data_IF_722105320907
#
_entry.id   IF_722105320907
#
_cell.length_a   1.000
_cell.length_b   1.000
_cell.length_c   1.000
_cell.angle_alpha   90.00
_cell.angle_beta   90.00
_cell.angle_gamma   90.00
#
_symmetry.space_group_name_H-M   'P 1'
#
loop_
_entity.id
_entity.type
_entity.pdbx_description
1 polymer ?
#
# COMPACT_ATOMS: atom_id res chain seq x y z
N UNK A 1 -27.05 25.49 -4.39
CA UNK A 1 -25.49 25.27 -4.12
C UNK A 1 -25.09 24.66 -5.74
N UNK A 2 -24.12 25.84 -6.02
CA UNK A 2 -23.22 25.93 -7.37
C UNK A 2 -21.63 25.27 -6.73
N UNK A 3 -21.31 24.30 -7.80
CA UNK A 3 -19.68 24.59 -7.66
C UNK A 3 -18.89 23.78 -8.90
N UNK A 4 -18.06 24.73 -9.49
CA UNK A 4 -16.99 25.08 -10.55
C UNK A 4 -15.47 24.33 -10.35
N UNK A 5 -15.54 23.29 -11.02
CA UNK A 5 -14.21 22.70 -11.01
C UNK A 5 -13.35 22.36 -12.06
N UNK A 6 -12.19 22.55 -12.51
CA UNK A 6 -11.45 22.01 -13.66
C UNK A 6 -11.93 20.58 -13.67
N UNK A 7 -11.97 19.66 -15.03
CA UNK A 7 -12.54 18.99 -15.19
C UNK A 7 -11.50 17.84 -14.82
N UNK A 8 -9.99 17.91 -14.67
CA UNK A 8 -8.81 17.37 -14.64
C UNK A 8 -8.39 16.96 -12.91
N UNK A 9 -8.56 18.36 -12.29
CA UNK A 9 -9.01 18.07 -10.78
C UNK A 9 -9.87 17.38 -10.28
N UNK A 10 -11.41 17.86 -10.41
CA UNK A 10 -12.37 16.66 -10.03
C UNK A 10 -12.33 15.16 -10.40
N UNK A 11 -11.81 14.73 -11.97
CA UNK A 11 -12.07 13.23 -12.10
C UNK A 11 -10.48 12.88 -11.21
N UNK A 12 -9.36 13.00 -11.54
CA UNK A 12 -8.25 13.03 -10.61
C UNK A 12 -9.01 12.58 -8.77
N UNK A 13 -9.79 13.89 -8.86
CA UNK A 13 -9.82 13.48 -7.28
C UNK A 13 -11.02 12.48 -6.80
N UNK A 14 -12.22 11.97 -7.77
CA UNK A 14 -13.48 10.91 -7.77
C UNK A 14 -12.68 10.00 -8.14
N UNK A 15 -11.29 9.66 -8.84
CA UNK A 15 -10.76 8.54 -8.71
C UNK A 15 -10.23 7.79 -7.79
N UNK A 16 -9.32 8.85 -7.73
CA UNK A 16 -8.92 8.63 -5.42
C UNK A 16 -9.59 8.34 -4.80
N UNK A 17 -10.79 9.46 -4.15
CA UNK A 17 -11.74 8.92 -2.91
C UNK A 17 -12.31 7.74 -4.03
N UNK A 18 -12.88 7.26 -4.95
CA UNK A 18 -14.00 6.11 -5.26
C UNK A 18 -12.79 5.12 -5.44
N UNK A 19 -11.80 4.28 -4.91
CA UNK A 19 -11.14 3.52 -4.28
C UNK A 19 -11.66 2.87 -2.98
N UNK A 20 -12.25 3.98 -2.36
CA UNK A 20 -13.11 3.31 -0.83
C UNK A 20 -14.31 3.06 -0.87
N UNK A 21 -14.93 2.64 -2.40
CA UNK A 21 -16.22 2.49 -2.85
C UNK A 21 -16.47 1.32 -2.86
N UNK A 22 -17.53 0.90 -2.19
CA UNK A 22 -17.81 -0.56 -1.86
C UNK A 22 -18.76 -1.26 -2.94
N UNK A 23 -17.67 -2.07 -3.93
CA UNK A 23 -18.32 -3.11 -5.02
C UNK A 23 -19.58 -3.77 -4.76
N UNK A 24 -19.95 -3.71 -3.52
CA UNK A 24 -20.94 -4.69 -2.76
C UNK A 24 -21.68 -4.18 -1.92
N UNK A 25 -22.37 -3.55 -1.56
CA UNK A 25 -22.85 -3.40 0.00
C UNK A 25 -24.56 -3.26 0.08
N UNK A 26 -25.42 -3.09 0.53
CA UNK A 26 -26.47 -2.97 1.17
C UNK A 26 -26.68 -1.64 1.43
N UNK A 27 -25.87 -1.14 1.79
CA UNK A 27 -26.14 0.65 2.06
C UNK A 27 -25.79 1.23 0.58
N UNK A 28 -27.41 1.79 0.10
CA UNK A 28 -26.70 2.62 -1.36
C UNK A 28 -25.70 3.52 -1.33
N UNK A 29 -25.68 4.44 -0.63
CA UNK A 29 -24.92 5.99 0.16
C UNK A 29 -23.69 5.22 -0.32
N UNK A 30 -23.10 3.77 0.07
CA UNK A 30 -21.61 3.42 0.23
C UNK A 30 -20.94 3.40 -1.24
N UNK A 31 -21.78 2.80 -2.09
CA UNK A 31 -21.76 3.57 -3.86
C UNK A 31 -20.96 5.23 -4.28
N UNK A 32 -21.42 5.69 -3.39
CA UNK A 32 -21.50 7.12 -4.18
C UNK A 32 -20.13 7.77 -3.30
N UNK A 33 -19.89 8.87 -3.97
CA UNK A 33 -19.40 9.87 -4.01
C UNK A 33 -19.55 10.87 -2.90
N UNK A 34 -18.82 11.30 -1.98
CA UNK A 34 -19.78 12.66 -1.46
C UNK A 34 -18.77 13.73 -1.99
N UNK A 35 -19.67 14.63 -2.11
CA UNK A 35 -18.86 16.29 -2.30
C UNK A 35 -19.58 17.44 -1.25
N UNK A 36 -18.91 18.02 -0.35
CA UNK A 36 -19.07 18.78 0.15
C UNK A 36 -18.01 20.54 0.08
N UNK A 37 -18.68 21.73 0.28
CA UNK A 37 -17.92 22.95 0.47
C UNK A 37 -17.16 22.89 1.94
N UNK A 38 -15.71 23.57 1.51
CA UNK A 38 -14.97 23.43 3.20
C UNK A 38 -14.48 24.51 2.42
N UNK A 39 -14.84 25.85 3.56
CA UNK A 39 -14.04 27.03 3.72
C UNK A 39 -14.04 27.66 2.60
N UNK A 40 -13.38 28.60 2.08
CA UNK A 40 -13.47 29.36 0.88
C UNK A 40 -12.74 28.91 -0.23
N UNK A 41 -13.81 28.50 -1.27
CA UNK A 41 -13.40 28.27 -2.37
C UNK A 41 -12.50 26.72 -2.77
N UNK A 42 -13.18 25.86 -1.95
CA UNK A 42 -12.91 24.43 -1.62
C UNK A 42 -14.14 23.17 -1.92
N UNK A 43 -13.76 22.16 -2.32
CA UNK A 43 -14.71 21.27 -2.45
C UNK A 43 -14.13 20.18 -2.32
N UNK A 44 -14.48 19.11 -0.47
CA UNK A 44 -14.24 17.90 -0.71
C UNK A 44 -15.14 17.02 -0.91
N UNK A 45 -14.32 16.01 -1.56
CA UNK A 45 -14.70 14.90 -1.76
C UNK A 45 -14.25 13.59 -1.01
N UNK A 46 -14.94 13.16 -0.96
CA UNK A 46 -15.22 11.88 0.50
C UNK A 46 -15.88 10.20 -0.27
N UNK A 47 -15.48 9.21 0.18
CA UNK A 47 -15.87 7.79 -0.21
C UNK A 47 -15.60 7.18 0.89
N UNK A 48 -16.25 6.19 1.51
CA UNK A 48 -16.09 5.37 2.38
C UNK A 48 -16.47 3.47 2.22
N UNK A 49 -16.14 2.52 2.05
CA UNK A 49 -17.05 1.04 2.30
C UNK A 49 -17.06 0.97 4.02
N UNK A 50 -16.88 1.70 5.03
CA UNK A 50 -16.88 1.79 6.21
C UNK A 50 -15.41 1.07 7.49
N UNK A 51 -14.82 0.18 6.06
CA UNK A 51 -13.34 -0.05 6.43
C UNK A 51 -12.33 0.82 6.31
N UNK A 52 -12.50 1.97 5.20
CA UNK A 52 -11.52 2.43 4.84
C UNK A 52 -12.75 3.84 4.29
N UNK A 53 -12.02 4.77 4.67
CA UNK A 53 -12.20 6.39 4.22
C UNK A 53 -11.16 7.16 3.21
N UNK A 54 -11.41 7.83 2.17
CA UNK A 54 -10.77 8.24 1.40
C UNK A 54 -11.46 9.54 1.34
N UNK A 55 -10.80 10.82 1.55
CA UNK A 55 -10.77 12.45 1.39
C UNK A 55 -9.92 13.20 0.63
N UNK A 56 -10.49 14.00 -0.56
CA UNK A 56 -9.38 15.14 -1.12
C UNK A 56 -10.08 16.10 -1.08
N UNK A 57 -9.00 17.00 -1.32
CA UNK A 57 -10.44 18.68 -1.54
C UNK A 57 -9.40 19.32 -2.95
N UNK A 58 -10.37 19.61 -3.81
CA UNK A 58 -9.57 20.76 -4.58
C UNK A 58 -10.18 22.17 -4.60
N UNK A 59 -9.49 22.73 -5.78
CA UNK A 59 -10.18 24.58 -5.93
C UNK A 59 -11.01 23.96 -6.42
N UNK A 60 -12.31 24.99 -6.21
CA UNK A 60 -13.94 25.05 -6.39
C UNK A 60 -13.80 26.36 -6.48
N UNK A 61 -14.89 27.35 -7.31
CA UNK A 61 -15.79 28.26 -7.01
C UNK A 61 -17.31 27.65 -6.90
N UNK A 62 -17.29 28.40 -5.41
CA UNK A 62 -18.69 27.65 -4.60
C UNK A 62 -19.66 29.07 -4.71
N UNK A 63 -20.59 28.67 -4.90
CA UNK A 63 -22.02 30.01 -4.60
C UNK A 63 -23.14 29.24 -4.13
N UNK A 64 -23.72 29.63 -2.82
CA UNK A 64 -24.47 29.38 -2.13
C UNK A 64 -25.79 30.16 -2.42
N UNK A 65 -26.89 28.89 -2.57
CA UNK A 65 -28.30 29.49 -2.41
C UNK A 65 -28.77 29.99 -1.20
N UNK A 66 -30.23 30.18 -1.11
CA UNK A 66 -30.74 30.89 -0.04
C UNK A 66 -31.34 29.32 0.85
N UNK A 67 -31.24 28.48 0.07
CA UNK A 67 -32.17 27.71 0.76
C UNK A 67 -31.45 25.85 1.09
N UNK A 68 -30.18 26.19 0.91
CA UNK A 68 -28.95 25.15 0.34
C UNK A 68 -28.96 24.44 2.26
N UNK A 69 -29.36 25.25 3.42
CA UNK A 69 -29.68 24.02 4.66
C UNK A 69 -27.97 24.39 5.16
N UNK A 70 -28.09 23.51 6.67
CA UNK A 70 -26.56 23.78 7.48
C UNK A 70 -25.35 23.37 6.78
N UNK A 71 -25.93 21.99 6.34
CA UNK A 71 -25.04 21.09 5.09
C UNK A 71 -24.94 20.51 3.63
N UNK A 72 -24.26 21.62 3.20
CA UNK A 72 -24.88 21.20 1.53
C UNK A 72 -23.74 20.56 0.91
N UNK A 73 -24.18 19.59 -0.08
CA UNK A 73 -23.64 18.90 -0.54
C UNK A 73 -23.97 17.88 -2.17
N UNK A 74 -23.14 17.41 -2.38
CA UNK A 74 -23.55 16.43 -3.48
C UNK A 74 -23.15 15.12 -3.22
N UNK A 75 -23.82 14.39 -3.74
CA UNK A 75 -23.47 12.64 -3.46
C UNK A 75 -23.89 12.29 -4.91
N UNK A 76 -22.84 11.78 -5.81
CA UNK A 76 -22.24 10.86 -7.32
C UNK A 76 -22.70 9.31 -6.81
N UNK A 77 -23.04 8.66 -7.71
CA UNK A 77 -22.52 7.19 -7.71
C UNK A 77 -21.33 7.41 -8.37
N UNK A 78 -20.24 6.47 -7.53
CA UNK A 78 -18.65 6.54 -8.21
C UNK A 78 -18.38 6.40 -9.64
N UNK A 79 -18.67 5.31 -9.68
CA UNK A 79 -18.36 4.79 -11.04
C UNK A 79 -18.52 5.71 -11.90
N UNK A 80 -19.98 5.81 -12.12
CA UNK A 80 -20.63 6.01 -13.14
C UNK A 80 -19.86 8.08 -13.38
N UNK A 81 -19.93 8.52 -12.32
CA UNK A 81 -19.37 10.01 -12.26
C UNK A 81 -17.83 9.65 -12.73
N UNK A 82 -17.20 8.93 -12.38
CA UNK A 82 -15.80 8.98 -12.81
C UNK A 82 -15.99 8.49 -14.50
N UNK A 83 -16.55 7.53 -15.03
CA UNK A 83 -16.51 7.42 -16.33
C UNK A 83 -17.06 8.64 -17.03
N UNK A 84 -18.23 9.27 -16.49
CA UNK A 84 -18.94 10.48 -16.76
C UNK A 84 -17.58 11.67 -17.50
N UNK A 85 -16.81 12.07 -16.17
CA UNK A 85 -15.83 13.03 -16.10
C UNK A 85 -14.25 12.22 -17.23
N UNK A 86 -14.14 10.95 -17.13
CA UNK A 86 -13.19 10.45 -18.18
C UNK A 86 -13.78 10.92 -19.54
N UNK A 87 -15.29 10.82 -19.94
CA UNK A 87 -15.25 11.11 -21.06
C UNK A 87 -15.67 12.65 -21.72
N UNK A 88 -15.84 13.45 -20.73
CA UNK A 88 -15.87 15.00 -21.13
C UNK A 88 -14.74 15.74 -21.78
N UNK A 89 -15.04 16.69 -22.29
CA UNK A 89 -13.98 17.62 -22.98
C UNK A 89 -13.35 18.38 -21.78
N UNK A 90 -11.70 18.58 -22.08
CA UNK A 90 -11.22 19.69 -21.16
C UNK A 90 -11.92 20.90 -21.27
N UNK A 91 -12.69 21.21 -19.59
CA UNK A 91 -13.16 22.26 -19.67
C UNK A 91 -13.57 22.17 -18.15
N UNK A 92 -14.54 23.55 -17.14
CA UNK A 92 -14.72 23.33 -15.81
C UNK A 92 -15.71 22.50 -16.14
N UNK A 93 -16.36 21.72 -15.07
CA UNK A 93 -17.67 20.98 -14.49
C UNK A 93 -18.12 22.21 -13.49
N UNK A 94 -19.77 22.51 -13.93
CA UNK A 94 -20.44 22.99 -13.41
C UNK A 94 -21.10 21.91 -12.72
N UNK A 95 -21.03 21.69 -11.17
CA UNK A 95 -22.31 20.81 -10.22
C UNK A 95 -23.41 21.64 -9.87
N UNK A 96 -24.62 21.37 -10.00
CA UNK A 96 -25.70 22.38 -9.61
C UNK A 96 -27.00 21.56 -9.25
N UNK A 97 -26.79 21.91 -7.82
CA UNK A 97 -28.04 21.24 -6.74
C UNK A 97 -29.19 22.22 -6.88
N UNK A 98 -30.36 22.07 -6.99
CA UNK A 98 -31.49 22.26 -7.21
C UNK A 98 -32.08 22.54 -5.36
N UNK A 99 -32.35 23.45 -4.37
CA UNK A 99 -33.20 23.20 -3.26
C UNK A 99 -34.08 21.85 -2.96
N UNK A 100 -34.32 21.56 -3.67
CA UNK A 100 -35.90 20.85 -3.48
C UNK A 100 -36.09 19.49 -4.23
N UNK A 101 -34.53 18.68 -5.17
CA UNK A 101 -34.59 18.04 -5.54
C UNK A 101 -33.40 16.90 -5.30
N UNK A 102 -33.12 15.47 -4.83
CA UNK A 102 -32.25 14.72 -5.18
C UNK A 102 -31.67 14.32 -6.27
N UNK A 103 -31.34 15.37 -7.37
CA UNK A 103 -31.22 15.09 -8.30
C UNK A 103 -30.19 16.46 -8.58
N UNK A 104 -28.57 15.98 -8.93
CA UNK A 104 -27.46 17.21 -9.59
C UNK A 104 -27.78 16.85 -10.72
N UNK A 105 -27.46 18.59 -11.24
CA UNK A 105 -27.23 18.99 -12.78
C UNK A 105 -26.03 19.02 -12.67
N UNK A 106 -24.83 18.07 -13.24
CA UNK A 106 -23.74 17.94 -13.92
C UNK A 106 -23.48 18.86 -15.57
N UNK A 107 -22.33 20.01 -15.50
CA UNK A 107 -22.38 20.87 -17.23
C UNK A 107 -20.93 20.50 -17.21
N UNK A 108 -20.52 20.08 -18.68
CA UNK A 108 -19.14 20.00 -19.24
C UNK A 108 -19.30 20.70 -20.40
N UNK A 109 -19.00 21.83 -20.85
CA UNK A 109 -19.25 22.63 -22.26
C UNK A 109 -20.47 22.71 -22.73
N UNK A 110 -20.82 22.20 -23.53
CA UNK A 110 -22.24 21.49 -24.73
C UNK A 110 -22.80 20.51 -23.41
N UNK A 111 -22.44 19.71 -23.11
CA UNK A 111 -22.65 18.40 -21.99
C UNK A 111 -23.57 19.03 -21.03
N UNK A 112 -24.86 18.60 -21.01
CA UNK A 112 -25.67 18.50 -19.31
C UNK A 112 -26.46 16.96 -19.21
N UNK A 113 -26.29 16.72 -18.45
CA UNK A 113 -26.86 15.80 -17.39
C UNK A 113 -27.31 15.59 -15.95
N UNK A 114 -28.24 15.12 -15.49
CA UNK A 114 -29.01 15.21 -14.37
C UNK A 114 -28.76 13.69 -13.92
N UNK A 115 -27.89 13.59 -12.68
CA UNK A 115 -27.43 12.74 -12.19
C UNK A 115 -29.03 12.75 -10.36
N UNK A 116 -29.25 11.14 -10.54
CA UNK A 116 -29.60 11.40 -9.05
C UNK A 116 -28.27 10.59 -8.03
N UNK A 117 -28.79 11.68 -7.04
CA UNK A 117 -27.65 11.35 -6.12
C UNK A 117 -29.03 11.15 -4.84
N UNK A 118 -28.29 10.77 -3.62
CA UNK A 118 -28.65 10.49 -2.40
C UNK A 118 -28.75 11.64 -1.43
N UNK A 119 -29.21 11.70 0.10
CA UNK A 119 -29.15 12.77 0.50
C UNK A 119 -27.71 12.33 1.35
N UNK A 120 -26.86 13.83 1.47
CA UNK A 120 -25.55 13.80 1.52
C UNK A 120 -25.71 13.61 3.48
N UNK A 121 -27.08 14.02 3.96
CA UNK A 121 -26.78 13.47 5.40
C UNK A 121 -26.83 11.64 5.96
N UNK A 122 -27.23 11.06 4.59
CA UNK A 122 -27.42 9.75 4.90
C UNK A 122 -25.34 9.04 4.85
N UNK A 123 -24.72 10.04 4.37
CA UNK A 123 -23.89 9.71 4.45
C UNK A 123 -22.35 9.89 5.71
N UNK A 124 -22.10 8.55 5.94
CA UNK A 124 -21.23 8.56 7.17
C UNK A 124 -20.27 9.16 7.52
N UNK A 125 -20.03 9.68 8.65
CA UNK A 125 -18.92 10.90 9.63
C UNK A 125 -17.70 9.83 9.30
N UNK A 126 -16.54 10.41 8.88
CA UNK A 126 -15.46 9.37 9.01
C UNK A 126 -15.34 9.95 10.88
N UNK A 127 -14.52 8.55 11.24
CA UNK A 127 -14.35 8.28 12.50
C UNK A 127 -13.29 9.24 12.95
N UNK A 128 -13.30 9.85 14.18
CA UNK A 128 -12.71 10.40 14.82
C UNK A 128 -11.36 9.50 15.23
N UNK A 129 -10.15 10.49 15.21
CA UNK A 129 -9.08 9.08 15.26
C UNK A 129 -8.28 9.92 16.52
N UNK A 130 -8.31 9.39 17.20
CA UNK A 130 -7.72 9.56 18.44
C UNK A 130 -6.05 9.43 18.56
N UNK A 131 -5.85 10.41 18.98
CA UNK A 131 -3.70 10.53 19.04
C UNK A 131 -3.41 9.11 19.88
N UNK A 132 -2.80 8.48 19.45
CA UNK A 132 -1.72 7.23 20.15
C UNK A 132 -0.51 7.87 20.23
N UNK A 133 -0.22 7.76 18.94
CA UNK A 133 1.17 7.87 18.42
C UNK A 133 1.07 8.28 16.83
N UNK A 134 2.05 9.53 16.47
CA UNK A 134 2.67 9.91 15.49
C UNK A 134 3.61 10.12 14.59
N UNK A 135 3.81 9.66 13.56
CA UNK A 135 4.99 10.47 12.71
C UNK A 135 4.77 10.77 11.23
N UNK A 136 6.21 11.01 10.75
CA UNK A 136 6.42 11.57 9.27
C UNK A 136 7.13 11.05 8.77
N UNK A 137 6.83 10.79 7.67
CA UNK A 137 8.35 10.01 6.95
C UNK A 137 7.96 10.65 5.32
N UNK A 138 8.60 10.44 4.26
CA UNK A 138 9.17 10.51 3.34
C UNK A 138 8.30 9.15 2.47
N UNK A 139 7.48 9.93 1.35
CA UNK A 139 6.41 8.93 1.10
C UNK A 139 7.42 7.67 -0.06
N UNK A 140 8.68 8.00 -0.61
CA UNK A 140 9.26 6.93 -1.35
C UNK A 140 10.12 6.10 -0.28
N UNK A 141 10.21 6.64 0.98
CA UNK A 141 10.67 5.62 2.00
C UNK A 141 9.69 4.52 2.39
N UNK A 142 8.49 4.98 3.33
CA UNK A 142 7.26 4.68 3.19
C UNK A 142 6.76 3.63 2.13
N UNK A 143 6.70 3.89 0.84
CA UNK A 143 6.70 3.45 -0.41
C UNK A 143 7.57 1.66 -0.62
N UNK A 144 8.83 1.90 -0.07
CA UNK A 144 10.11 1.13 -0.32
C UNK A 144 9.83 -0.08 0.99
N UNK A 145 9.46 0.73 2.80
CA UNK A 145 9.27 -0.25 3.20
C UNK A 145 7.72 -1.20 2.80
N UNK A 146 6.76 -0.51 2.71
CA UNK A 146 5.43 -1.68 2.19
C UNK A 146 5.34 -2.57 1.41
N UNK A 147 6.70 -2.42 -0.06
CA UNK A 147 7.14 -3.02 -0.86
C UNK A 147 7.98 -4.40 -0.57
N UNK A 148 8.66 -4.33 0.55
CA UNK A 148 9.68 -4.98 1.15
C UNK A 148 8.82 -6.39 1.85
N UNK A 149 7.62 -5.87 2.38
CA UNK A 149 7.07 -6.82 3.55
C UNK A 149 5.63 -7.15 2.87
N UNK A 150 4.79 -6.26 2.04
CA UNK A 150 3.70 -6.38 1.57
C UNK A 150 3.08 -7.98 1.09
N UNK A 151 4.20 -8.58 0.50
CA UNK A 151 3.60 -9.72 -0.39
C UNK A 151 4.24 -10.77 0.44
N UNK A 152 4.69 -10.89 1.81
CA UNK A 152 4.23 -11.57 2.15
C UNK A 152 2.95 -11.64 3.25
N UNK A 153 1.78 -11.09 3.07
CA UNK A 153 0.92 -11.28 3.62
C UNK A 153 -0.11 -12.36 3.79
N UNK A 154 -0.71 -12.85 4.20
CA UNK A 154 -1.72 -14.45 4.23
C UNK A 154 -2.77 -13.91 3.93
N UNK A 155 -3.26 -15.01 2.61
CA UNK A 155 -4.33 -14.37 1.97
C UNK A 155 -5.70 -15.19 2.11
N UNK A 156 -5.36 -16.36 3.40
CA UNK A 156 -6.09 -16.71 4.12
C UNK A 156 -6.43 -16.33 5.27
N UNK A 157 -8.02 -15.71 4.95
CA UNK A 157 -8.85 -15.14 5.46
C UNK A 157 -9.18 -15.47 6.93
N UNK A 158 -9.12 -17.32 7.45
CA UNK A 158 -9.53 -17.62 8.62
C UNK A 158 -8.44 -17.11 9.38
N UNK A 159 -7.19 -16.35 9.20
CA UNK A 159 -6.15 -15.57 10.20
C UNK A 159 -6.17 -14.34 9.80
N UNK A 160 -7.24 -14.06 10.09
CA UNK A 160 -7.28 -12.32 10.07
C UNK A 160 -6.16 -11.64 10.26
N UNK A 161 -5.35 -11.80 11.76
CA UNK A 161 -4.31 -10.85 11.81
C UNK A 161 -2.70 -11.40 11.07
N UNK A 162 -2.97 -12.02 10.37
CA UNK A 162 -1.92 -12.61 9.17
C UNK A 162 -2.08 -11.67 7.62
N UNK A 163 -3.26 -11.46 7.45
CA UNK A 163 -3.90 -10.45 6.57
C UNK A 163 -3.33 -9.27 6.48
N UNK A 164 -2.82 -8.42 7.36
CA UNK A 164 -2.51 -7.08 7.29
C UNK A 164 -0.54 -7.18 7.79
N UNK A 165 -0.35 -6.00 7.72
CA UNK A 165 1.25 -5.86 8.09
C UNK A 165 1.24 -5.14 9.39
N UNK A 166 1.86 -5.74 10.44
CA UNK A 166 2.02 -5.61 11.51
C UNK A 166 2.98 -4.00 11.52
N UNK A 167 2.73 -2.58 11.85
CA UNK A 167 3.63 -1.60 11.50
C UNK A 167 3.98 -1.20 13.18
N UNK A 168 5.30 -1.17 13.77
CA UNK A 168 5.80 -1.22 15.28
C UNK A 168 6.39 0.45 15.15
N UNK A 169 6.03 1.40 15.48
CA UNK A 169 6.68 2.63 15.42
C UNK A 169 7.27 2.73 17.05
N UNK A 170 8.69 3.13 17.31
CA UNK A 170 9.21 3.34 18.42
C UNK A 170 9.35 4.58 19.16
N UNK A 171 9.13 5.77 18.13
CA UNK A 171 9.24 7.27 18.46
C UNK A 171 10.53 8.00 17.47
N UNK A 172 11.15 7.03 16.86
CA UNK A 172 12.67 7.10 15.92
C UNK A 172 12.12 6.58 14.62
N UNK A 173 12.02 5.37 14.85
CA UNK A 173 11.85 4.11 13.61
C UNK A 173 10.94 3.31 13.12
N UNK A 174 10.25 3.64 12.38
CA UNK A 174 9.38 2.65 12.25
C UNK A 174 9.32 0.76 11.47
N UNK A 175 9.08 0.05 12.39
CA UNK A 175 9.17 -1.50 11.52
C UNK A 175 8.01 -1.92 11.11
N UNK A 176 8.21 -2.71 9.62
CA UNK A 176 7.14 -3.44 9.15
C UNK A 176 7.53 -4.96 9.35
N UNK A 177 6.14 -5.67 9.46
CA UNK A 177 6.12 -7.27 9.85
C UNK A 177 4.92 -7.67 8.65
N UNK A 178 5.64 -8.45 8.32
CA UNK A 178 4.09 -9.68 7.12
C UNK A 178 4.78 -10.93 7.57
N UNK A 179 4.28 -11.89 7.41
CA UNK A 179 3.95 -13.23 7.67
C UNK A 179 2.59 -13.88 7.26
N UNK A 180 3.11 -14.88 6.15
CA UNK A 180 1.94 -16.18 5.84
C UNK A 180 1.85 -17.29 6.36
N UNK A 181 3.13 -17.38 7.65
CA UNK A 181 3.90 -18.81 7.94
C UNK A 181 4.86 -19.46 7.66
N UNK A 182 5.00 -19.52 6.16
CA UNK A 182 5.64 -19.77 5.14
C UNK A 182 7.02 -19.12 4.87
N UNK A 183 7.23 -17.66 5.12
CA UNK A 183 7.79 -16.61 4.51
C UNK A 183 7.43 -15.81 6.00
N UNK A 184 8.63 -14.89 6.23
CA UNK A 184 8.63 -13.75 6.80
C UNK A 184 9.53 -12.78 6.35
N UNK A 185 8.61 -11.24 6.08
CA UNK A 185 9.10 -10.53 5.79
C UNK A 185 9.56 -9.22 6.73
N UNK A 186 10.60 -8.56 7.29
CA UNK A 186 11.22 -7.72 7.53
C UNK A 186 11.76 -6.61 7.58
N UNK A 187 11.06 -5.13 7.99
CA UNK A 187 11.99 -4.06 7.39
C UNK A 187 11.85 -2.98 8.07
N UNK A 188 12.75 -2.35 8.54
CA UNK A 188 12.70 -0.76 8.94
C UNK A 188 13.73 0.34 8.78
N UNK A 189 12.82 1.36 8.91
CA UNK A 189 13.50 3.03 8.37
C UNK A 189 13.27 3.85 9.48
N UNK A 190 14.17 5.27 9.59
CA UNK A 190 14.26 6.03 10.27
C UNK A 190 12.63 7.15 10.15
N UNK A 191 12.29 7.49 10.77
CA UNK A 191 10.92 9.06 10.56
C UNK A 191 11.51 10.13 10.55
N UNK A 192 11.13 11.41 9.90
CA UNK A 192 11.96 12.34 9.45
C UNK A 192 11.61 13.21 10.95
N UNK A 193 9.85 12.84 12.00
CA UNK A 193 9.75 13.30 13.29
C UNK A 193 8.76 12.25 13.60
N UNK A 194 8.68 12.13 14.81
CA UNK A 194 7.66 11.25 15.29
C UNK A 194 7.54 11.76 17.09
N UNK A 195 6.13 11.36 17.76
CA UNK A 195 5.27 11.63 18.74
C UNK A 195 5.28 10.06 19.39
N UNK A 196 5.03 9.63 20.30
CA UNK A 196 4.24 8.43 21.09
C UNK A 196 5.24 7.19 20.60
N UNK A 197 4.92 5.76 21.01
CA UNK A 197 4.88 4.97 20.23
C UNK A 197 3.57 3.61 20.23
N UNK A 198 3.13 2.96 19.21
CA UNK A 198 2.62 2.06 19.08
C UNK A 198 2.71 1.20 17.78
N UNK A 199 1.98 -0.27 18.13
CA UNK A 199 1.87 -1.02 17.37
C UNK A 199 0.47 -1.13 16.78
N UNK A 200 0.36 -1.11 15.60
CA UNK A 200 -0.86 -1.36 14.58
C UNK A 200 -0.61 -2.65 13.57
N UNK A 201 -1.82 -3.33 13.10
CA UNK A 201 -1.88 -4.26 12.36
C UNK A 201 -2.47 -3.43 11.21
N UNK A 202 -2.11 -3.01 10.20
CA UNK A 202 -2.88 -2.43 8.80
C UNK A 202 -3.32 -3.45 7.69
N UNK A 203 -4.34 -3.73 7.65
CA UNK A 203 -4.81 -4.33 6.12
C UNK A 203 -3.98 -4.31 5.02
N UNK A 204 -3.49 -5.56 4.39
CA UNK A 204 -3.08 -5.55 3.44
C UNK A 204 -3.59 -4.52 2.00
N UNK A 205 -4.86 -4.47 2.04
CA UNK A 205 -5.99 -3.38 1.38
C UNK A 205 -5.50 -2.14 1.25
N UNK A 206 -5.39 -1.80 2.58
CA UNK A 206 -5.02 -0.36 2.75
C UNK A 206 -3.43 -0.27 2.87
N UNK A 207 -2.64 -0.87 2.82
CA UNK A 207 -0.89 -0.47 2.49
C UNK A 207 -0.64 -0.70 1.00
N UNK A 208 -1.82 -1.44 -0.01
CA UNK A 208 -1.80 -0.98 -1.13
C UNK A 208 -2.41 -0.02 -1.51
N UNK A 209 -3.11 0.80 -0.88
CA UNK A 209 -3.52 2.27 -1.15
C UNK A 209 -3.08 3.50 -1.03
N UNK A 210 -1.87 2.78 0.58
CA UNK A 210 -1.16 3.76 0.82
C UNK A 210 0.49 3.16 -0.61
N UNK A 211 0.42 2.83 -0.84
CA UNK A 211 1.57 2.38 -2.02
C UNK A 211 1.29 3.23 -3.19
N UNK A 212 -0.33 3.64 -3.63
CA UNK A 212 -1.18 4.66 -4.77
C UNK A 212 -1.14 5.88 -4.42
N UNK A 213 -1.34 6.47 -2.71
CA UNK A 213 -1.81 7.46 -3.21
C UNK A 213 -0.34 8.31 -2.97
N UNK A 214 0.72 7.27 -1.94
CA UNK A 214 2.19 8.31 -1.50
C UNK A 214 2.73 8.75 -3.11
N UNK A 215 3.14 9.57 -3.43
CA UNK A 215 4.21 10.24 -3.88
C UNK A 215 5.65 9.86 -3.72
N UNK A 216 6.53 10.15 -4.53
CA UNK A 216 8.51 9.50 -3.90
C UNK A 216 8.52 10.59 -3.19
N UNK A 217 8.06 11.70 -3.16
CA UNK A 217 8.54 13.20 -2.33
C UNK A 217 7.94 13.87 -2.15
N UNK A 218 6.66 13.24 -1.38
CA UNK A 218 5.53 13.34 -0.84
C UNK A 218 5.83 13.13 0.99
N UNK A 219 5.18 14.06 1.71
CA UNK A 219 5.42 14.14 3.04
C UNK A 219 4.03 12.90 3.54
N UNK A 220 4.07 12.04 4.06
CA UNK A 220 3.67 11.03 4.69
C UNK A 220 3.42 11.55 6.07
N UNK A 221 1.99 11.79 6.81
CA UNK A 221 2.05 11.62 8.61
C UNK A 221 1.07 10.82 8.64
N UNK A 222 1.57 9.84 9.82
CA UNK A 222 0.52 8.47 9.58
C UNK A 222 0.04 8.77 11.82
N UNK A 223 -0.95 8.55 11.72
CA UNK A 223 -1.46 8.80 13.43
C UNK A 223 -1.76 7.25 13.44
N UNK A 224 -1.83 7.08 14.17
CA UNK A 224 -1.88 5.39 14.95
C UNK A 224 -3.15 5.86 16.17
N UNK A 225 -4.16 4.91 16.44
CA UNK A 225 -5.36 5.18 17.52
C UNK A 225 -5.71 3.81 17.86
N UNK A 226 -6.32 4.00 18.42
CA UNK A 226 -7.37 2.89 19.01
C UNK A 226 -8.36 2.08 17.98
N UNK A 227 -7.86 0.80 17.49
CA UNK A 227 -8.72 0.35 16.28
C UNK A 227 -8.51 1.08 15.16
N UNK A 228 -7.86 2.06 14.88
CA UNK A 228 -7.55 3.04 13.37
C UNK A 228 -6.25 3.25 13.33
N UNK A 229 -6.17 3.66 11.51
CA UNK A 229 -4.52 4.73 11.45
C UNK A 229 -5.19 5.43 10.13
N UNK A 230 -4.51 6.86 10.44
CA UNK A 230 -4.92 7.60 9.75
C UNK A 230 -3.56 8.02 9.01
N UNK A 231 -3.92 8.23 7.32
CA UNK A 231 -2.73 8.62 6.71
C UNK A 231 -2.81 10.01 6.13
N UNK A 232 -1.97 11.50 6.28
CA UNK A 232 -2.34 12.12 5.42
C UNK A 232 -1.15 12.29 4.29
N UNK A 233 -1.46 12.29 2.92
CA UNK A 233 -0.21 12.62 2.26
C UNK A 233 -0.40 13.84 1.68
N UNK A 234 0.85 14.62 1.90
CA UNK A 234 1.03 15.64 1.39
C UNK A 234 2.10 16.27 0.02
N UNK A 235 1.71 16.50 -1.11
CA UNK A 235 2.75 16.55 -2.14
C UNK A 235 3.48 17.56 -2.00
N UNK A 236 4.37 17.44 -2.40
CA UNK A 236 5.55 18.43 -2.71
C UNK A 236 4.80 20.00 -3.44
N UNK A 237 5.42 20.68 -3.10
CA UNK A 237 4.98 22.01 -3.27
C UNK A 237 6.06 22.70 -4.51
N UNK A 238 5.49 23.52 -5.65
CA UNK A 238 6.11 23.97 -6.56
C UNK A 238 6.59 25.01 -5.99
N UNK A 239 7.34 26.10 -6.94
CA UNK A 239 7.78 27.51 -6.57
C UNK A 239 6.49 28.26 -6.92
N UNK A 240 5.77 27.39 -7.69
CA UNK A 240 4.07 28.59 -7.64
C UNK A 240 3.40 28.38 -6.87
N UNK A 241 3.63 27.57 -6.04
CA UNK A 241 2.70 27.32 -4.81
C UNK A 241 2.60 27.90 -3.62
N UNK A 242 1.89 29.18 -3.40
CA UNK A 242 1.65 30.35 -2.31
C UNK A 242 1.35 29.45 -1.18
N UNK A 243 0.13 28.43 -1.49
CA UNK A 243 0.15 27.76 -0.30
C UNK A 243 0.49 26.65 0.29
N UNK A 244 2.07 26.70 1.06
CA UNK A 244 2.54 25.89 1.09
C UNK A 244 3.45 25.81 2.21
N UNK A 245 3.49 25.13 3.00
CA UNK A 245 4.28 24.91 4.73
C UNK A 245 5.79 24.38 4.33
N UNK A 246 6.73 24.24 5.40
CA UNK A 246 7.53 23.28 5.27
C UNK A 246 7.26 22.29 6.57
N UNK A 247 7.67 20.82 6.95
CA UNK A 247 7.27 19.74 7.30
C UNK A 247 8.73 19.00 8.11
N UNK A 248 8.96 19.16 9.22
CA UNK A 248 9.58 18.92 10.09
C UNK A 248 10.94 17.80 10.06
N UNK A 249 11.62 17.41 9.67
CA UNK A 249 12.39 16.35 9.14
C UNK A 249 12.13 16.40 7.77
N UNK A 250 11.87 17.37 6.95
CA UNK A 250 11.87 16.74 5.33
C UNK A 250 12.60 17.99 4.53
N UNK A 251 12.63 17.86 3.82
CA UNK A 251 13.70 19.13 3.00
C UNK A 251 12.43 19.35 1.87
N UNK A 252 12.10 20.61 1.86
CA UNK A 252 11.24 21.41 0.88
C UNK A 252 9.99 22.08 1.38
N UNK A 253 9.02 22.61 0.54
CA UNK A 253 8.25 23.19 1.09
C UNK A 253 6.84 21.79 0.24
N UNK A 254 5.65 21.64 1.14
CA UNK A 254 4.71 20.84 0.80
C UNK A 254 3.29 21.82 0.83
N UNK A 255 2.51 21.63 0.18
CA UNK A 255 1.49 21.78 0.17
C UNK A 255 0.55 21.31 1.03
N UNK A 256 -0.29 22.40 1.76
CA UNK A 256 -1.29 22.37 2.70
C UNK A 256 -2.23 21.27 2.77
N UNK A 257 -2.42 21.38 1.14
CA UNK A 257 -4.09 20.53 0.47
C UNK A 257 -3.18 18.93 1.35
N UNK A 258 -4.48 18.35 1.55
CA UNK A 258 -4.08 16.93 2.03
C UNK A 258 -5.33 15.75 1.49
N UNK A 259 -4.63 14.92 0.69
CA UNK A 259 -5.49 13.50 1.07
C UNK A 259 -5.36 12.77 2.02
N UNK A 260 -6.15 12.80 2.70
CA UNK A 260 -6.71 11.69 3.69
C UNK A 260 -6.75 10.16 3.73
N UNK A 261 -6.41 9.35 4.32
CA UNK A 261 -6.81 7.94 4.33
C UNK A 261 -6.79 7.63 5.89
N UNK A 262 -7.87 6.71 6.35
CA UNK A 262 -8.38 6.36 7.15
C UNK A 262 -8.93 4.80 7.09
N UNK A 263 -8.25 3.71 7.73
CA UNK A 263 -8.24 2.62 8.06
C UNK A 263 -8.54 2.08 9.38
N UNK A 264 -9.47 1.07 9.10
CA UNK A 264 -10.00 -0.16 10.26
C UNK A 264 -8.67 -0.68 10.47
N UNK A 265 -8.21 -1.25 11.64
CA UNK A 265 -6.88 -1.88 12.09
C UNK A 265 -7.04 -3.02 12.22
N UNK A 266 -6.75 -4.14 12.07
CA UNK A 266 -7.31 -5.59 12.45
C UNK A 266 -6.85 -5.43 13.44
N UNK A 267 -7.83 -6.03 14.59
CA UNK A 267 -7.61 -6.81 15.75
C UNK A 267 -6.84 -7.91 16.34
N UNK A 268 -6.37 -7.56 17.52
CA UNK A 268 -5.81 -8.72 17.64
C UNK A 268 -4.04 -8.97 17.85
N UNK A 269 -3.55 -9.96 18.37
CA UNK A 269 -2.16 -10.14 18.72
C UNK A 269 -1.62 -10.69 17.51
N UNK A 270 -0.09 -10.12 16.94
CA UNK A 270 0.73 -10.69 15.92
C UNK A 270 1.51 -11.58 16.31
N UNK A 271 1.76 -12.25 15.76
CA UNK A 271 2.61 -13.39 16.15
C UNK A 271 3.55 -13.23 16.67
N UNK A 272 4.23 -13.46 17.77
CA UNK A 272 5.87 -13.24 17.96
C UNK A 272 6.66 -13.88 16.85
N UNK A 273 7.11 -12.75 15.73
CA UNK A 273 7.88 -13.35 14.77
C UNK A 273 9.39 -13.19 14.88
N UNK A 274 9.84 -12.66 15.67
CA UNK A 274 11.21 -12.75 16.53
C UNK A 274 11.67 -14.26 16.65
N UNK A 275 11.18 -15.07 17.09
CA UNK A 275 11.66 -16.39 17.40
C UNK A 275 11.86 -17.56 16.55
N UNK A 276 11.26 -16.84 15.00
CA UNK A 276 11.14 -17.49 13.65
C UNK A 276 12.41 -17.26 13.06
N UNK A 277 12.72 -16.00 13.44
CA UNK A 277 14.53 -15.48 12.62
C UNK A 277 15.41 -15.78 13.37
N UNK A 278 16.30 -16.71 12.17
CA UNK A 278 18.05 -17.45 12.85
C UNK A 278 18.78 -16.33 13.33
N UNK A 279 19.51 -16.96 14.44
CA UNK A 279 20.36 -15.57 14.92
C UNK A 279 21.80 -16.04 14.19
N UNK A 280 21.70 -17.25 13.85
CA UNK A 280 22.99 -17.63 13.30
C UNK A 280 22.83 -18.57 12.02
N UNK A 281 23.97 -18.63 11.44
CA UNK A 281 24.16 -19.36 9.92
C UNK A 281 25.60 -19.83 9.81
N UNK A 282 25.53 -20.95 9.60
CA UNK A 282 26.96 -21.84 9.14
C UNK A 282 27.30 -21.94 7.18
N UNK A 283 26.14 -21.28 7.13
CA UNK A 283 26.51 -21.13 5.14
C UNK A 283 26.01 -20.15 4.97
N UNK A 284 26.47 -19.42 3.70
CA UNK A 284 26.06 -18.20 3.48
C UNK A 284 26.32 -18.33 1.79
N UNK A 285 25.70 -17.87 1.06
CA UNK A 285 25.67 -17.98 -0.77
C UNK A 285 25.63 -15.86 -1.11
N UNK A 286 26.25 -15.90 -1.34
CA UNK A 286 26.21 -14.05 -2.28
C UNK A 286 26.10 -14.42 -3.61
N UNK A 287 25.59 -13.91 -3.90
CA UNK A 287 24.47 -14.16 -5.53
C UNK A 287 24.38 -12.72 -6.25
N UNK A 288 24.56 -12.49 -7.02
CA UNK A 288 23.64 -11.57 -7.83
C UNK A 288 22.16 -11.60 -8.14
N UNK A 289 21.24 -10.80 -7.76
CA UNK A 289 20.00 -10.62 -7.70
C UNK A 289 19.28 -10.61 -9.20
N UNK A 290 19.88 -10.48 -10.30
CA UNK A 290 19.16 -10.42 -11.05
C UNK A 290 19.41 -12.13 -11.66
N UNK A 291 20.84 -12.23 -11.98
CA UNK A 291 20.66 -13.63 -11.90
C UNK A 291 20.35 -14.80 -10.96
N UNK A 292 20.14 -14.76 -10.18
CA UNK A 292 19.20 -15.49 -8.94
C UNK A 292 17.74 -15.22 -9.55
N UNK A 293 17.46 -14.28 -9.90
CA UNK A 293 15.84 -14.46 -10.11
C UNK A 293 15.34 -15.00 -11.45
N UNK A 294 16.21 -14.23 -12.29
CA UNK A 294 16.61 -15.25 -13.68
C UNK A 294 15.88 -16.81 -13.53
N UNK A 295 17.22 -16.95 -12.95
CA UNK A 295 17.58 -18.93 -12.72
C UNK A 295 16.34 -19.21 -11.83
N UNK A 296 15.59 -18.51 -10.79
CA UNK A 296 14.49 -19.33 -10.34
C UNK A 296 13.53 -19.16 -11.32
N UNK A 297 12.92 -18.04 -12.13
CA UNK A 297 11.80 -17.86 -12.97
C UNK A 297 11.72 -19.22 -13.88
N UNK A 298 13.14 -18.93 -14.23
CA UNK A 298 13.73 -20.40 -15.53
C UNK A 298 12.82 -21.33 -14.75
N UNK A 299 13.24 -21.65 -13.75
CA UNK A 299 12.90 -22.92 -13.03
C UNK A 299 11.37 -23.38 -12.50
N UNK A 300 10.91 -22.70 -12.43
CA UNK A 300 9.84 -21.80 -11.81
C UNK A 300 8.64 -22.73 -12.81
N UNK A 301 8.86 -22.60 -13.76
CA UNK A 301 7.88 -23.15 -15.23
C UNK A 301 7.92 -24.64 -14.95
N UNK A 302 8.85 -25.39 -14.57
CA UNK A 302 8.67 -26.80 -14.38
C UNK A 302 8.19 -26.82 -12.91
N UNK A 303 8.32 -26.09 -11.67
CA UNK A 303 7.66 -25.89 -10.32
C UNK A 303 6.07 -26.03 -9.90
N UNK A 304 6.19 -25.25 -11.40
CA UNK A 304 4.46 -24.94 -10.84
C UNK A 304 3.50 -26.05 -10.64
N UNK A 305 3.17 -27.51 -11.03
CA UNK A 305 2.41 -28.78 -10.91
C UNK A 305 3.82 -29.81 -9.81
N UNK A 306 4.29 -29.40 -8.85
CA UNK A 306 4.75 -29.40 -7.93
C UNK A 306 5.18 -28.85 -6.84
N UNK A 307 4.27 -28.60 -6.27
CA UNK A 307 3.46 -27.52 -5.21
C UNK A 307 4.55 -26.34 -5.40
N UNK A 308 5.33 -25.85 -6.74
CA UNK A 308 6.26 -24.62 -6.95
C UNK A 308 7.46 -25.11 -5.90
N UNK A 309 8.23 -26.59 -5.84
CA UNK A 309 9.30 -26.53 -5.29
C UNK A 309 10.24 -26.41 -6.10
N UNK A 310 11.54 -26.05 -5.49
CA UNK A 310 12.52 -26.04 -6.40
C UNK A 310 13.77 -25.91 -5.39
N UNK A 311 14.23 -27.00 -5.68
CA UNK A 311 15.61 -27.55 -5.02
C UNK A 311 17.45 -26.60 -5.55
N UNK A 312 17.68 -25.81 -4.57
CA UNK A 312 19.16 -25.20 -4.43
C UNK A 312 20.05 -25.91 -3.96
N UNK A 313 21.11 -26.50 -4.51
CA UNK A 313 21.99 -27.50 -4.46
C UNK A 313 23.44 -26.70 -4.74
N UNK A 314 24.46 -26.35 -3.68
CA UNK A 314 25.63 -25.50 -4.01
C UNK A 314 26.56 -27.12 -4.45
N UNK A 315 27.89 -26.21 -5.24
CA UNK A 315 28.76 -27.75 -5.34
C UNK A 315 29.83 -26.39 -5.52
N UNK A 316 30.57 -26.48 -4.72
CA UNK A 316 31.87 -25.31 -5.16
C UNK A 316 31.27 -23.88 -4.90
N UNK A 317 31.61 -23.45 -5.80
CA UNK A 317 31.14 -21.54 -5.98
C UNK A 317 29.91 -21.56 -7.42
N UNK A 318 29.20 -23.11 -7.16
CA UNK A 318 28.17 -23.04 -8.62
C UNK A 318 26.92 -22.97 -7.56
N UNK A 319 25.83 -22.95 -7.92
CA UNK A 319 24.51 -22.74 -7.16
C UNK A 319 23.52 -23.46 -8.61
N UNK A 320 23.05 -24.46 -7.97
CA UNK A 320 22.19 -25.53 -9.34
C UNK A 320 20.90 -25.13 -8.35
N UNK A 321 19.89 -24.71 -9.62
CA UNK A 321 18.32 -25.00 -9.23
C UNK A 321 18.01 -26.17 -10.08
N UNK A 322 16.96 -26.56 -9.33
CA UNK A 322 15.96 -28.04 -9.86
C UNK A 322 14.72 -28.02 -9.36
N UNK A 323 14.07 -28.26 -10.33
CA UNK A 323 12.28 -28.38 -9.99
C UNK A 323 12.42 -29.85 -11.29
N UNK A 324 11.18 -30.36 -10.85
CA UNK A 324 10.96 -31.83 -11.37
C UNK A 324 8.88 -31.98 -11.14
N UNK A 325 8.73 -32.01 -11.80
CA UNK A 325 7.40 -32.33 -12.46
C UNK A 325 7.09 -33.90 -12.92
N UNK A 326 6.49 -34.56 -12.60
CA UNK A 326 5.92 -35.72 -12.96
C UNK A 326 5.25 -35.85 -14.87
N UNK A 327 4.95 -34.65 -14.52
CA UNK A 327 4.04 -34.57 -16.06
C UNK A 327 4.31 -33.39 -17.14
N UNK A 328 5.70 -32.18 -16.63
CA UNK A 328 6.49 -31.72 -17.45
C UNK A 328 7.97 -32.60 -17.51
N UNK A 329 8.11 -32.92 -16.82
CA UNK A 329 9.66 -33.70 -16.34
C UNK A 329 10.37 -32.84 -15.61
N UNK A 330 12.02 -32.40 -16.26
CA UNK A 330 13.04 -31.76 -14.90
C UNK A 330 13.52 -30.32 -15.64
N UNK A 331 13.52 -29.76 -15.03
CA UNK A 331 14.43 -28.29 -15.35
C UNK A 331 15.51 -28.24 -14.27
N UNK A 332 16.29 -27.95 -14.67
CA UNK A 332 18.26 -27.44 -14.22
C UNK A 332 18.32 -26.26 -14.61
N UNK A 333 18.99 -25.18 -13.84
CA UNK A 333 20.08 -23.91 -14.38
C UNK A 333 20.65 -23.56 -13.10
N UNK A 334 22.01 -23.15 -13.83
CA UNK A 334 22.90 -22.84 -12.52
C UNK A 334 23.64 -21.53 -12.54
N UNK A 335 23.97 -21.29 -11.91
CA UNK A 335 24.54 -19.50 -11.49
C UNK A 335 25.42 -19.96 -10.89
N UNK A 336 27.00 -18.61 -10.73
CA UNK A 336 27.60 -18.54 -9.88
C UNK A 336 27.54 -17.70 -8.60
N UNK A 337 28.09 -18.30 -7.61
CA UNK A 337 27.91 -17.58 -6.57
C UNK A 337 28.98 -17.74 -5.26
N UNK A 338 29.68 -16.59 -4.60
CA UNK A 338 30.57 -16.96 -3.56
C UNK A 338 30.53 -17.60 -2.35
N UNK A 339 30.83 -18.74 -2.19
CA UNK A 339 30.17 -19.46 -0.85
C UNK A 339 30.71 -19.51 0.36
N UNK A 340 30.49 -18.74 1.35
CA UNK A 340 31.03 -19.69 2.73
C UNK A 340 30.65 -21.03 3.41
N UNK A 341 31.07 -21.51 3.66
CA UNK A 341 30.61 -22.92 4.64
C UNK A 341 30.75 -24.13 3.63
N UNK A 342 30.04 -25.29 4.05
CA UNK A 342 29.97 -26.30 3.61
C UNK A 342 28.51 -26.52 2.51
N UNK A 343 28.93 -27.33 1.46
CA UNK A 343 27.49 -27.47 0.66
C UNK A 343 26.25 -28.43 1.16
N UNK A 344 25.46 -27.55 0.42
CA UNK A 344 24.08 -28.22 1.24
C UNK A 344 22.81 -27.81 -0.47
N UNK A 345 22.27 -29.04 0.17
CA UNK A 345 20.92 -29.02 -0.86
C UNK A 345 19.53 -28.76 0.23
N UNK A 346 19.08 -27.52 -0.25
CA UNK A 346 17.70 -26.95 0.28
C UNK A 346 16.54 -26.66 -0.72
N UNK A 347 15.37 -26.92 -0.44
CA UNK A 347 14.02 -26.83 -1.42
C UNK A 347 13.45 -25.67 -0.43
N UNK A 348 12.59 -24.74 -1.37
CA UNK A 348 12.05 -23.36 -1.20
C UNK A 348 10.51 -23.76 -1.96
N UNK A 349 9.71 -22.89 -1.75
CA UNK A 349 8.94 -22.72 -3.10
C UNK A 349 9.25 -21.30 -3.43
N UNK A 350 9.25 -21.79 -5.33
CA UNK A 350 10.07 -20.94 -5.72
C UNK A 350 8.99 -19.47 -6.19
N UNK A 351 7.48 -19.69 -5.94
CA UNK A 351 7.19 -18.27 -5.83
C UNK A 351 8.05 -16.90 -4.54
N UNK A 352 7.55 -17.65 -3.32
CA UNK A 352 8.12 -17.02 -2.35
C UNK A 352 9.30 -16.75 -2.66
N UNK A 353 10.43 -17.45 -3.07
CA UNK A 353 11.55 -17.16 -3.51
C UNK A 353 12.07 -16.17 -4.47
N UNK A 354 11.04 -15.76 -5.41
CA UNK A 354 10.47 -14.63 -6.12
C UNK A 354 10.30 -13.71 -5.67
N UNK A 355 9.04 -13.17 -4.98
CA UNK A 355 8.93 -12.31 -4.24
C UNK A 355 9.83 -11.59 -3.65
N UNK A 356 10.43 -12.40 -2.25
CA UNK A 356 10.98 -11.92 -1.46
C UNK A 356 12.33 -11.44 -2.28
N UNK A 357 13.18 -11.61 -3.87
CA UNK A 357 14.04 -11.58 -4.14
C UNK A 357 13.75 -9.88 -5.13
N UNK A 358 12.38 -10.07 -5.42
CA UNK A 358 11.35 -8.96 -6.24
C UNK A 358 11.79 -7.96 -5.20
N UNK A 359 11.14 -7.85 -3.91
CA UNK A 359 11.45 -6.42 -3.19
C UNK A 359 12.76 -6.54 -2.32
N UNK A 360 14.03 -6.66 -3.27
CA UNK A 360 14.89 -6.34 -2.83
C UNK A 360 15.52 -5.51 -3.66
N UNK A 361 15.93 -3.86 -3.72
CA UNK A 361 16.66 -3.12 -4.41
C UNK A 361 18.51 -2.78 -3.80
N UNK A 362 18.61 -4.12 -4.28
CA UNK A 362 20.52 -4.20 -4.25
C UNK A 362 20.61 -5.01 -5.43
N UNK A 363 21.61 -4.68 -6.10
CA UNK A 363 22.74 -5.56 -7.11
C UNK A 363 22.78 -6.94 -6.43
N UNK A 364 23.54 -7.25 -5.23
CA UNK A 364 23.47 -8.43 -4.38
C UNK A 364 22.83 -9.04 -3.27
N UNK A 365 22.32 -10.37 -3.08
CA UNK A 365 22.10 -10.76 -2.18
C UNK A 365 22.64 -11.87 -1.40
N UNK A 366 22.62 -12.01 0.06
CA UNK A 366 22.98 -12.94 0.67
C UNK A 366 21.71 -14.35 1.22
N UNK A 367 21.98 -15.27 1.00
CA UNK A 367 21.15 -16.42 1.35
C UNK A 367 21.94 -17.11 2.03
N UNK A 368 21.30 -17.10 4.04
CA UNK A 368 21.78 -17.09 5.08
C UNK A 368 21.37 -18.71 5.52
N UNK A 369 21.87 -19.72 5.60
CA UNK A 369 21.58 -21.27 5.77
C UNK A 369 22.49 -22.12 7.11
N UNK A 370 21.52 -22.49 7.58
CA UNK A 370 21.83 -23.64 8.48
C UNK A 370 22.02 -25.62 8.05
N UNK A 371 20.90 -25.79 8.34
CA UNK A 371 20.37 -26.77 7.86
C UNK A 371 19.38 -27.90 6.50
N UNK A 372 19.30 -28.40 5.61
CA UNK A 372 18.08 -28.29 4.55
C UNK A 372 16.93 -28.17 5.12
N UNK A 373 16.15 -28.19 6.67
CA UNK A 373 15.13 -28.56 6.76
C UNK A 373 15.11 -26.60 8.16
N UNK A 374 15.97 -26.17 8.10
CA UNK A 374 15.85 -25.15 8.63
C UNK A 374 15.20 -24.05 7.99
N UNK A 375 14.95 -22.69 8.38
CA UNK A 375 14.67 -21.52 7.59
C UNK A 375 15.97 -21.33 6.74
N UNK A 376 15.90 -20.08 5.72
CA UNK A 376 16.70 -19.62 4.76
C UNK A 376 16.52 -18.33 5.28
N UNK A 377 16.97 -17.38 5.37
CA UNK A 377 17.33 -15.97 5.34
C UNK A 377 17.74 -15.31 4.23
N UNK A 378 17.26 -14.47 3.60
CA UNK A 378 17.51 -13.40 2.81
C UNK A 378 18.02 -12.20 2.60
N UNK A 379 18.99 -11.32 2.42
CA UNK A 379 19.40 -10.33 2.46
C UNK A 379 20.03 -9.48 1.77
N UNK A 380 19.84 -8.25 1.74
CA UNK A 380 20.38 -7.31 0.34
C UNK A 380 21.76 -7.66 1.28
N UNK A 381 22.85 -7.54 -0.49
CA UNK A 381 23.97 -7.02 0.33
C UNK A 381 24.47 -5.76 -0.89
N UNK A 382 24.79 -4.51 0.07
CA UNK A 382 24.75 -3.55 -0.68
C UNK A 382 23.70 -3.03 -0.44
N UNK A 383 23.02 -2.38 -1.06
CA UNK A 383 22.35 -0.45 -1.43
C UNK A 383 21.79 -0.06 -0.14
N UNK A 384 20.83 0.65 0.08
CA UNK A 384 20.58 1.45 0.93
C UNK A 384 19.80 1.00 2.19
N UNK A 385 19.03 -0.40 2.34
CA UNK A 385 18.13 -0.64 3.13
C UNK A 385 18.83 -2.26 3.88
N UNK A 386 20.11 -2.26 4.51
CA UNK A 386 20.61 -3.04 5.39
C UNK A 386 19.77 -3.87 6.15
N UNK A 387 18.47 -3.07 6.93
CA UNK A 387 17.84 -4.32 7.56
C UNK A 387 17.16 -4.39 7.18
N UNK A 388 16.39 -4.91 5.74
CA UNK A 388 15.68 -5.72 5.35
C UNK A 388 16.04 -7.16 5.70
N UNK A 389 15.28 -8.11 6.30
CA UNK A 389 15.43 -9.80 5.95
C UNK A 389 14.52 -10.39 5.51
N UNK A 390 13.99 -11.62 4.78
CA UNK A 390 13.10 -12.29 4.42
C UNK A 390 13.64 -13.81 4.81
N UNK A 391 12.60 -14.03 5.97
CA UNK A 391 12.71 -15.62 5.86
C UNK A 391 12.35 -16.35 5.16
N UNK A 392 12.34 -17.62 5.02
CA UNK A 392 11.56 -18.97 3.98
C UNK A 392 11.47 -20.39 4.33
N UNK A 393 10.65 -20.50 4.87
CA UNK A 393 10.76 -22.06 5.28
C UNK A 393 10.60 -23.17 4.10
N UNK A 394 11.80 -24.13 4.74
CA UNK A 394 12.60 -25.28 3.80
C UNK A 394 11.19 -25.79 3.12
N UNK A 395 11.33 -26.68 1.89
CA UNK A 395 10.24 -27.83 1.71
C UNK A 395 11.13 -28.66 1.79
N UNK A 396 10.41 -30.51 1.66
CA UNK A 396 11.64 -31.48 1.61
C UNK A 396 12.23 -31.53 0.52
N UNK A 397 13.41 -31.88 0.65
CA UNK A 397 14.39 -32.38 -0.85
C UNK A 397 13.69 -33.64 -0.91
N UNK A 398 12.47 -34.48 -1.33
CA UNK A 398 11.97 -35.17 -2.03
C UNK A 398 12.01 -35.29 -3.20
#
# INVERSE_FOLDING_TARGET
MQAVSPRRELFEAVQTVGRAVSGRTSLPILSHVLARPVGDGRLRLMATDLEMWLECSIGSRISFGFDDGDQPGFTFPAKLFTEMLGAFAESDVVLVRPAVKAKTSVRCGRSNYELLGLSPDEFPAPPEVDHIASFTIAGGLLKSLIKEVNFAVSTDETRVILTGVLLKFDGTAIKLVATDTHRLAVTEGNVASGDGAGNAVVPARAMNEVLRLAGDDDAVQVVLANGQARFEFRKRADDKDTDAATVNGLDGRFRVDTTTMITQLIDGQFPNYERVIPQNYDRKLTIDRGDFIASVKRVAIVAKENAQRVVLETQGDQLALTAESGTIGTGRDEIEVAREGADIAIAFNAKYLADALNAIDAEGVALEMTEPLRPGVIRPVGGNRPAYLCVLMPMQVI
#
